data_IF_458706978642
#
_entry.id   IF_458706978642
#
_cell.length_a   1.000
_cell.length_b   1.000
_cell.length_c   1.000
_cell.angle_alpha   90.00
_cell.angle_beta   90.00
_cell.angle_gamma   90.00
#
_symmetry.space_group_name_H-M   'P 1'
#
loop_
_entity.id
_entity.type
_entity.pdbx_description
1 polymer ?
#
# COMPACT_ATOMS: atom_id res chain seq x y z
N UNK A 1 -85.17 -12.38 -12.65
CA UNK A 1 -83.94 -11.68 -12.63
C UNK A 1 -82.84 -12.33 -12.34
N UNK A 2 -81.49 -12.02 -12.88
CA UNK A 2 -80.54 -12.50 -12.25
C UNK A 2 -79.43 -11.26 -12.70
N UNK A 3 -78.82 -11.18 -11.36
CA UNK A 3 -77.86 -10.03 -11.50
C UNK A 3 -76.52 -10.39 -11.62
N UNK A 4 -75.67 -10.07 -12.37
CA UNK A 4 -74.27 -10.60 -12.66
C UNK A 4 -73.07 -9.43 -12.01
N UNK A 5 -72.62 -9.87 -10.94
CA UNK A 5 -71.79 -8.67 -10.91
C UNK A 5 -70.30 -9.08 -11.87
N UNK A 6 -69.96 -8.06 -12.61
CA UNK A 6 -68.68 -7.83 -13.33
C UNK A 6 -67.70 -7.66 -11.81
N UNK A 7 -66.49 -8.40 -11.66
CA UNK A 7 -65.87 -8.36 -10.67
C UNK A 7 -64.86 -7.67 -11.89
N UNK A 8 -64.31 -6.57 -11.53
CA UNK A 8 -63.19 -5.87 -12.18
C UNK A 8 -61.45 -6.45 -11.74
N UNK A 9 -61.17 -7.26 -12.06
CA UNK A 9 -59.50 -7.58 -11.75
C UNK A 9 -58.75 -6.25 -11.94
N UNK A 10 -58.17 -5.46 -10.92
CA UNK A 10 -57.17 -4.37 -11.16
C UNK A 10 -55.91 -5.54 -10.95
N UNK A 11 -55.38 -5.24 -11.83
CA UNK A 11 -53.65 -5.66 -12.53
C UNK A 11 -53.13 -4.91 -11.78
N UNK A 12 -52.30 -4.73 -10.63
CA UNK A 12 -51.20 -3.95 -10.35
C UNK A 12 -49.46 -4.29 -10.99
N UNK A 13 -49.50 -3.66 -12.02
CA UNK A 13 -47.81 -3.46 -12.42
C UNK A 13 -47.01 -3.16 -11.80
N UNK A 14 -46.09 -3.98 -10.95
CA UNK A 14 -45.85 -3.16 -10.03
C UNK A 14 -44.42 -3.24 -10.64
N UNK A 15 -44.16 -1.41 -10.84
CA UNK A 15 -42.76 -1.46 -11.33
C UNK A 15 -41.36 -1.82 -10.61
N UNK A 16 -40.82 -2.80 -10.42
CA UNK A 16 -39.51 -3.18 -9.91
C UNK A 16 -38.50 -2.05 -10.14
N UNK A 17 -38.34 -0.73 -9.70
CA UNK A 17 -37.13 -0.11 -10.39
C UNK A 17 -36.03 -1.19 -9.37
N UNK A 18 -35.23 -1.73 -10.70
CA UNK A 18 -33.91 -2.24 -10.56
C UNK A 18 -32.80 -1.06 -9.75
N UNK A 19 -32.47 -0.71 -8.66
CA UNK A 19 -31.51 -0.03 -8.22
C UNK A 19 -30.21 -0.57 -8.91
N UNK A 20 -29.54 -0.56 -9.93
CA UNK A 20 -28.67 -1.10 -9.98
C UNK A 20 -27.71 0.34 -9.42
N UNK A 21 -27.25 -0.21 -7.48
CA UNK A 21 -25.92 0.77 -7.36
C UNK A 21 -24.65 0.42 -8.16
N UNK A 22 -24.44 1.98 -9.13
CA UNK A 22 -23.11 1.62 -9.35
C UNK A 22 -22.19 1.66 -7.95
N UNK A 23 -21.74 0.49 -7.15
CA UNK A 23 -20.93 0.42 -6.37
C UNK A 23 -19.73 1.07 -7.11
N UNK A 24 -19.32 2.37 -6.74
CA UNK A 24 -18.27 3.43 -7.70
C UNK A 24 -17.13 2.40 -6.76
N UNK A 25 -16.61 2.12 -6.96
CA UNK A 25 -15.12 1.60 -6.32
C UNK A 25 -14.26 2.97 -5.51
N UNK A 26 -14.27 3.19 -4.60
CA UNK A 26 -13.67 4.21 -4.36
C UNK A 26 -12.30 3.93 -4.86
N UNK A 27 -11.81 4.73 -5.35
CA UNK A 27 -10.16 4.96 -6.01
C UNK A 27 -9.59 5.19 -4.49
N UNK A 28 -9.09 4.56 -4.12
CA UNK A 28 -8.51 4.81 -3.13
C UNK A 28 -7.55 5.46 -3.32
N UNK A 29 -7.65 6.98 -2.78
CA UNK A 29 -6.86 8.37 -2.80
C UNK A 29 -5.47 7.86 -2.26
N UNK A 30 -4.52 8.10 -3.41
CA UNK A 30 -3.09 7.72 -3.56
C UNK A 30 -2.20 8.58 -2.75
N UNK A 31 -1.81 8.02 -2.07
CA UNK A 31 -0.97 9.13 -0.62
C UNK A 31 -0.20 10.48 -1.96
N UNK A 32 0.17 11.69 -0.92
CA UNK A 32 0.95 12.51 -1.54
C UNK A 32 2.29 11.48 -1.07
N UNK A 33 3.28 12.17 -2.48
CA UNK A 33 4.83 11.76 -2.25
C UNK A 33 5.63 13.02 -1.71
N UNK A 34 5.41 13.20 -0.33
CA UNK A 34 5.83 14.28 0.63
C UNK A 34 5.87 13.08 1.92
N UNK A 35 6.37 13.97 2.70
CA UNK A 35 7.05 13.85 4.41
C UNK A 35 5.41 13.20 5.02
N UNK A 36 5.22 14.29 5.43
CA UNK A 36 4.02 14.51 6.77
C UNK A 36 2.89 14.00 6.06
N UNK A 37 2.37 13.94 5.00
CA UNK A 37 1.01 13.22 4.48
C UNK A 37 1.32 11.84 4.02
N UNK A 38 2.57 11.82 3.56
CA UNK A 38 2.75 10.39 3.06
C UNK A 38 3.09 9.78 4.47
N UNK A 39 3.66 9.97 5.67
CA UNK A 39 3.55 9.60 7.19
C UNK A 39 2.02 8.77 7.62
N UNK A 40 1.25 10.29 7.42
CA UNK A 40 -0.33 10.26 8.19
C UNK A 40 -0.83 8.97 7.31
N UNK A 41 -1.01 8.90 5.91
CA UNK A 41 -1.53 7.84 5.32
C UNK A 41 -1.07 6.68 5.59
N UNK A 42 0.22 6.17 5.70
CA UNK A 42 0.55 4.84 6.28
C UNK A 42 0.43 4.71 7.65
N UNK A 43 0.02 5.23 8.75
CA UNK A 43 0.09 5.55 10.02
C UNK A 43 -1.51 5.44 10.45
N UNK A 44 -2.03 6.48 10.08
CA UNK A 44 -3.77 6.46 10.09
C UNK A 44 -4.39 6.18 8.92
N UNK A 45 -4.71 6.83 8.02
CA UNK A 45 -5.44 6.61 7.27
C UNK A 45 -5.63 5.09 6.51
N UNK A 46 -4.25 4.87 6.21
CA UNK A 46 -4.48 3.22 5.85
C UNK A 46 -2.89 2.44 6.37
N UNK A 47 -3.02 2.20 8.23
CA UNK A 47 -2.31 1.75 8.50
C UNK A 47 -1.82 0.41 7.94
N UNK A 48 -0.44 0.75 8.09
CA UNK A 48 0.75 -0.34 7.49
C UNK A 48 1.31 -1.72 8.45
N UNK A 49 0.90 -1.45 9.67
CA UNK A 49 0.83 -2.30 10.42
C UNK A 49 -0.01 -3.38 10.31
N UNK A 50 -1.67 -3.09 9.82
CA UNK A 50 -2.71 -3.76 9.07
C UNK A 50 -2.28 -4.67 7.81
N UNK A 51 -0.99 -3.99 7.00
CA UNK A 51 -1.04 -4.74 5.99
C UNK A 51 0.02 -5.98 6.05
N UNK A 52 -0.34 -7.13 5.28
CA UNK A 52 0.98 -8.57 4.91
C UNK A 52 1.93 -7.85 4.98
N UNK A 53 2.96 -9.32 5.52
CA UNK A 53 4.36 -9.30 5.32
C UNK A 53 4.47 -9.06 3.53
N UNK A 54 5.75 -8.63 3.14
CA UNK A 54 6.17 -9.19 1.57
C UNK A 54 6.69 -10.43 1.50
N UNK A 55 5.63 -10.95 0.26
CA UNK A 55 5.88 -12.32 0.05
C UNK A 55 7.24 -12.86 0.29
N UNK A 56 7.87 -14.20 1.48
CA UNK A 56 9.05 -14.73 1.60
C UNK A 56 9.83 -13.93 2.70
N UNK A 57 9.21 -12.93 3.28
CA UNK A 57 9.47 -11.93 4.21
C UNK A 57 8.62 -11.99 5.63
N UNK A 58 7.87 -13.22 5.96
CA UNK A 58 6.98 -13.21 6.89
C UNK A 58 7.51 -13.19 8.19
N UNK A 59 7.40 -12.20 9.21
CA UNK A 59 7.24 -11.47 10.83
C UNK A 59 8.56 -11.21 10.67
N UNK A 60 9.83 -11.05 11.48
CA UNK A 60 11.32 -10.99 12.00
C UNK A 60 12.16 -11.51 11.19
N UNK A 61 12.91 -10.65 10.37
CA UNK A 61 14.34 -11.41 9.50
C UNK A 61 15.50 -10.96 10.13
N UNK A 62 16.60 -11.46 9.82
CA UNK A 62 18.17 -10.54 9.73
C UNK A 62 17.99 -9.43 8.80
N UNK A 63 18.20 -8.40 9.16
CA UNK A 63 19.00 -7.03 8.57
C UNK A 63 20.56 -7.01 8.08
N UNK A 64 20.40 -6.06 7.60
CA UNK A 64 22.27 -5.73 7.13
C UNK A 64 21.96 -4.24 6.82
N UNK A 65 23.44 -3.74 7.44
CA UNK A 65 23.91 -2.41 7.22
C UNK A 65 23.29 -1.58 5.82
N UNK A 66 22.76 -0.94 5.20
CA UNK A 66 22.18 0.36 6.55
C UNK A 66 20.83 0.61 7.26
N UNK A 67 20.35 -0.55 7.46
CA UNK A 67 18.91 -1.36 7.84
C UNK A 67 19.29 -1.80 8.72
N UNK A 68 18.81 -2.04 9.73
CA UNK A 68 18.42 -2.92 11.18
C UNK A 68 19.27 -3.85 11.50
N UNK A 69 19.88 -4.52 12.55
CA UNK A 69 20.03 -5.83 12.74
C UNK A 69 18.92 -6.77 12.15
N UNK A 70 18.04 -6.43 12.67
CA UNK A 70 17.20 -6.89 12.53
C UNK A 70 15.43 -6.13 11.54
N UNK A 71 14.68 -6.66 10.65
CA UNK A 71 13.71 -6.10 9.85
C UNK A 71 12.55 -6.58 9.79
N UNK A 72 11.25 -6.09 10.02
CA UNK A 72 9.82 -6.36 9.55
C UNK A 72 9.81 -5.70 7.98
N UNK A 73 9.45 -6.51 7.01
CA UNK A 73 8.97 -5.79 5.69
C UNK A 73 7.46 -5.98 5.26
N UNK A 74 6.60 -4.80 5.47
CA UNK A 74 5.21 -4.95 5.27
C UNK A 74 5.25 -4.37 3.79
N UNK A 75 4.15 -4.88 2.81
CA UNK A 75 3.48 -3.97 1.47
C UNK A 75 2.42 -4.11 1.92
N UNK A 76 1.44 -3.18 0.74
CA UNK A 76 0.26 -2.89 0.34
C UNK A 76 -0.55 -3.83 -0.45
N UNK A 77 -1.68 -4.01 -1.03
CA UNK A 77 -1.94 -5.12 -1.79
C UNK A 77 -1.31 -4.81 -3.39
N UNK A 78 -1.22 -3.76 -3.26
CA UNK A 78 -0.80 -3.66 -4.98
C UNK A 78 0.46 -4.22 -5.32
N UNK A 79 1.53 -3.57 -4.21
CA UNK A 79 2.92 -4.57 -3.94
C UNK A 79 2.83 -5.70 -3.92
N UNK A 80 2.16 -6.46 -3.17
CA UNK A 80 1.77 -8.03 -2.74
C UNK A 80 1.62 -8.88 -3.80
N UNK A 81 0.53 -8.03 -4.52
CA UNK A 81 -0.24 -8.85 -6.19
C UNK A 81 1.06 -8.56 -7.17
N UNK A 82 1.56 -7.60 -7.12
CA UNK A 82 2.98 -7.83 -8.14
C UNK A 82 4.20 -8.22 -7.56
N UNK A 83 4.24 -8.36 -6.85
CA UNK A 83 5.66 -9.53 -6.30
C UNK A 83 5.31 -10.94 -6.24
N UNK A 84 3.96 -11.83 -5.95
CA UNK A 84 3.55 -12.97 -6.33
C UNK A 84 2.98 -13.23 -7.52
N UNK A 85 3.68 -12.14 -8.86
CA UNK A 85 3.10 -12.29 -9.98
C UNK A 85 4.54 -12.58 -10.85
N UNK A 86 5.29 -11.93 -9.86
CA UNK A 86 6.75 -11.48 -10.64
C UNK A 86 6.81 -10.42 -11.55
N UNK A 87 6.43 -9.50 -11.35
CA UNK A 87 6.29 -8.59 -12.14
C UNK A 87 7.18 -7.18 -10.99
N UNK A 88 7.05 -5.90 -11.80
CA UNK A 88 8.26 -4.83 -11.36
C UNK A 88 6.74 -4.33 -10.42
N UNK A 89 7.14 -3.38 -9.79
CA UNK A 89 6.27 -2.66 -8.70
C UNK A 89 5.57 -1.76 -9.67
N UNK A 90 4.16 -1.55 -9.99
CA UNK A 90 3.21 -0.77 -10.21
C UNK A 90 3.16 0.69 -9.68
N UNK A 91 2.80 1.71 -10.10
CA UNK A 91 2.12 3.13 -9.63
C UNK A 91 1.16 2.54 -8.59
N UNK A 92 1.50 2.99 -7.12
CA UNK A 92 0.67 2.87 -6.16
C UNK A 92 1.10 1.84 -5.15
N UNK A 93 2.09 1.01 -5.75
CA UNK A 93 3.01 0.13 -4.63
C UNK A 93 3.54 0.50 -3.61
N UNK A 94 3.64 0.42 -1.98
CA UNK A 94 4.37 1.23 -1.42
C UNK A 94 4.87 -0.34 -0.19
N UNK A 95 6.14 -0.49 -0.06
CA UNK A 95 6.53 -1.02 0.89
C UNK A 95 7.27 -0.10 2.66
N UNK A 96 6.87 -0.92 3.12
CA UNK A 96 7.16 -0.35 4.83
C UNK A 96 7.85 -1.26 5.55
N UNK A 97 9.50 -0.86 5.76
CA UNK A 97 10.46 -1.37 6.36
C UNK A 97 10.77 -0.75 7.55
N UNK A 98 9.91 -1.70 8.74
CA UNK A 98 10.83 -1.26 10.34
C UNK A 98 12.38 -2.09 10.55
N UNK A 99 12.99 -1.14 10.91
CA UNK A 99 14.31 -0.77 11.24
C UNK A 99 14.86 -1.17 12.82
N UNK A 100 15.23 -2.71 13.15
CA UNK A 100 15.23 -2.67 14.54
C UNK A 100 16.31 -3.01 15.28
N UNK A 101 16.94 -2.83 16.41
CA UNK A 101 18.17 -3.01 17.14
C UNK A 101 18.92 -4.51 16.95
N UNK A 102 19.69 -4.83 17.47
CA UNK A 102 20.32 -6.27 17.70
C UNK A 102 18.82 -6.93 19.10
N UNK A 103 18.58 -6.43 19.96
CA UNK A 103 17.87 -6.59 20.71
C UNK A 103 16.65 -7.31 19.96
N UNK A 104 16.01 -7.15 18.80
CA UNK A 104 14.85 -7.76 18.46
C UNK A 104 13.50 -6.73 18.89
N UNK A 105 13.62 -5.94 19.64
CA UNK A 105 12.57 -4.44 20.50
C UNK A 105 12.76 -3.71 20.20
N UNK A 106 13.98 -2.94 20.18
CA UNK A 106 14.03 -1.78 19.74
C UNK A 106 14.04 -1.11 18.41
N UNK A 107 12.58 -0.58 17.75
CA UNK A 107 12.23 -0.26 16.63
C UNK A 107 13.43 1.31 16.49
N UNK A 108 14.30 1.65 15.64
CA UNK A 108 15.06 2.35 15.50
C UNK A 108 14.66 3.53 14.00
N UNK A 109 13.80 3.33 13.46
CA UNK A 109 13.38 3.77 11.85
C UNK A 109 12.33 3.41 11.35
N UNK A 110 11.87 4.07 10.60
CA UNK A 110 11.05 3.09 9.41
C UNK A 110 11.30 3.72 8.33
N UNK A 111 11.14 2.75 7.51
CA UNK A 111 11.67 3.22 6.26
C UNK A 111 11.04 2.69 5.09
N UNK A 112 10.06 3.47 4.23
CA UNK A 112 9.67 3.27 3.24
C UNK A 112 9.65 3.66 2.45
N UNK A 113 8.92 2.66 1.06
CA UNK A 113 9.39 2.80 -0.46
C UNK A 113 7.79 3.55 -0.91
N UNK A 114 7.97 3.89 -1.82
CA UNK A 114 6.19 4.30 -2.32
C UNK A 114 6.68 4.87 -4.07
N UNK A 115 6.02 4.02 -4.47
CA UNK A 115 5.79 4.01 -6.40
C UNK A 115 4.98 4.80 -7.07
N UNK A 116 5.46 6.09 -7.23
CA UNK A 116 4.69 7.03 -7.96
C UNK A 116 5.15 7.34 -9.35
N UNK A 117 4.44 7.05 -10.29
CA UNK A 117 4.77 7.13 -11.76
C UNK A 117 4.75 8.79 -12.12
N UNK A 118 6.47 9.24 -12.73
CA UNK A 118 6.47 10.44 -13.08
C UNK A 118 6.74 11.32 -12.21
N UNK A 119 6.98 10.34 -11.03
CA UNK A 119 7.82 11.15 -10.09
C UNK A 119 9.36 11.79 -9.82
N UNK A 120 9.97 10.24 -10.60
CA UNK A 120 11.72 10.31 -10.27
C UNK A 120 11.87 9.38 -11.37
N UNK A 121 11.55 9.29 -12.37
CA UNK A 121 12.20 8.47 -13.75
C UNK A 121 13.70 7.85 -13.73
N UNK A 122 14.41 8.56 -13.20
CA UNK A 122 15.89 8.03 -13.28
C UNK A 122 16.01 7.28 -11.84
N UNK A 123 15.43 7.71 -11.02
CA UNK A 123 15.01 7.16 -9.65
C UNK A 123 14.25 5.94 -9.49
N UNK A 124 13.73 5.15 -10.70
CA UNK A 124 12.69 4.14 -10.89
C UNK A 124 11.38 4.60 -10.36
N UNK A 125 10.88 6.12 -10.22
CA UNK A 125 9.75 6.68 -9.69
C UNK A 125 9.43 6.42 -8.16
N UNK A 126 10.06 6.20 -7.51
CA UNK A 126 10.29 5.77 -6.18
C UNK A 126 10.28 7.02 -5.29
N UNK A 127 9.50 7.32 -4.72
CA UNK A 127 9.48 8.18 -3.39
C UNK A 127 10.22 7.21 -2.08
N UNK A 128 11.44 8.16 -1.46
CA UNK A 128 11.79 7.35 -0.43
C UNK A 128 11.87 7.89 0.85
N UNK A 129 11.34 7.95 2.03
CA UNK A 129 11.58 8.49 3.31
C UNK A 129 12.32 7.07 4.16
N UNK A 130 12.74 8.16 5.17
CA UNK A 130 13.07 7.71 6.35
C UNK A 130 12.53 8.51 7.90
N UNK A 131 11.70 7.77 8.90
CA UNK A 131 11.14 8.57 9.85
C UNK A 131 12.06 7.66 10.87
N UNK A 132 11.78 8.81 12.17
CA UNK A 132 11.84 7.90 13.57
C UNK A 132 11.20 7.22 13.87
N UNK A 133 11.09 6.38 15.10
CA UNK A 133 9.58 5.78 15.94
C UNK A 133 8.43 6.49 16.26
N UNK A 134 8.82 7.42 16.35
CA UNK A 134 7.96 8.61 16.86
C UNK A 134 7.30 9.64 15.64
N UNK A 135 7.56 9.17 14.57
CA UNK A 135 7.35 9.33 12.87
C UNK A 135 7.87 11.00 12.62
N UNK A 136 9.31 11.25 13.15
CA UNK A 136 10.14 11.88 12.83
C UNK A 136 10.70 12.16 11.38
N UNK A 137 10.95 13.07 10.83
CA UNK A 137 11.51 12.86 9.57
C UNK A 137 12.31 13.06 9.58
N UNK A 138 13.52 12.03 9.38
CA UNK A 138 15.11 12.24 8.97
C UNK A 138 15.39 12.70 7.61
N UNK A 139 14.86 11.71 6.75
CA UNK A 139 14.79 12.28 5.03
C UNK A 139 13.41 11.54 4.38
N UNK A 140 13.44 12.29 3.51
CA UNK A 140 12.51 12.20 2.48
C UNK A 140 12.63 12.66 0.68
N UNK A 141 11.83 12.43 0.24
CA UNK A 141 12.32 12.46 -1.20
C UNK A 141 12.48 11.69 -2.57
N UNK A 142 13.78 12.23 -3.16
CA UNK A 142 14.49 11.56 -4.18
C UNK A 142 15.87 11.51 -3.40
N UNK A 143 15.84 10.53 -2.40
CA UNK A 143 17.40 10.98 -1.36
C UNK A 143 18.12 9.98 -2.19
N UNK A 144 19.23 10.08 -2.57
CA UNK A 144 20.61 9.74 -3.01
C UNK A 144 21.15 8.81 -2.57
N UNK A 145 21.16 8.65 -1.34
CA UNK A 145 21.36 7.32 -0.19
C UNK A 145 20.94 6.52 -0.32
N UNK A 146 19.78 6.49 -0.92
CA UNK A 146 18.78 5.25 -0.70
C UNK A 146 18.80 4.85 -2.43
N UNK A 147 18.74 5.84 -3.03
CA UNK A 147 18.36 5.57 -4.79
C UNK A 147 20.04 4.93 -4.97
N UNK A 148 21.09 5.00 -5.00
CA UNK A 148 22.45 4.78 -5.41
C UNK A 148 22.70 3.44 -4.77
N UNK A 149 22.63 2.90 -3.54
CA UNK A 149 22.47 1.78 -3.22
C UNK A 149 21.26 0.66 -3.84
N UNK A 150 20.39 1.47 -3.80
CA UNK A 150 19.06 0.20 -4.71
C UNK A 150 19.43 -0.25 -5.98
N UNK A 151 19.37 0.89 -6.73
CA UNK A 151 19.74 1.58 -8.01
C UNK A 151 20.73 -0.18 -9.07
N UNK A 152 21.33 -0.73 -8.27
CA UNK A 152 21.96 -2.29 -8.68
C UNK A 152 20.66 -3.24 -8.45
N UNK A 153 19.83 -3.02 -8.13
CA UNK A 153 19.21 -3.88 -8.06
C UNK A 153 17.46 -3.75 -9.36
N UNK A 154 16.65 -4.75 -9.84
CA UNK A 154 15.82 -4.67 -10.40
C UNK A 154 15.16 -4.07 -9.75
N UNK A 155 14.02 -2.75 -10.50
CA UNK A 155 13.14 -2.03 -9.49
C UNK A 155 13.80 -1.58 -8.27
N UNK A 156 14.85 -1.61 -8.55
CA UNK A 156 15.19 -0.57 -6.78
C UNK A 156 14.87 -1.81 -5.64
N UNK A 157 14.67 -2.94 -5.78
CA UNK A 157 14.37 -3.93 -4.98
C UNK A 157 15.27 -4.78 -4.28
N UNK A 158 15.71 -5.15 -3.12
CA UNK A 158 16.89 -6.30 -2.81
C UNK A 158 16.04 -7.20 -2.22
N UNK A 159 14.59 -7.10 -1.88
CA UNK A 159 13.68 -8.14 -1.27
C UNK A 159 12.76 -8.26 -2.67
N UNK A 160 13.07 -9.98 -2.83
CA UNK A 160 12.25 -11.01 -4.00
C UNK A 160 11.80 -12.14 -3.23
N UNK A 161 10.30 -11.96 -3.97
CA UNK A 161 9.50 -12.97 -3.63
C UNK A 161 10.20 -14.09 -3.50
N UNK A 162 10.05 -15.32 -2.66
CA UNK A 162 10.73 -16.68 -2.17
C UNK A 162 9.73 -17.71 -2.74
#
# INVERSE_FOLDING_TARGET
MKKVYLIGFIMFMGIFLIFNGLQAGQDKEMPPAEAEGFWTYITETNSYEKWDFFPGYEGMYPGKSPHGAYLKLYANDTAIQAAKAGEQMPDGAILVKENYGKNKEDLMAITPMYKKKGYNPDGGDWFWAKYGPDGSVETSGKVDGCIQCHQVQDDFLFSKPK
#
